data_IF_748144555137
#
_entry.id   IF_748144555137
#
_cell.length_a   1.000
_cell.length_b   1.000
_cell.length_c   1.000
_cell.angle_alpha   90.00
_cell.angle_beta   90.00
_cell.angle_gamma   90.00
#
_symmetry.space_group_name_H-M   'P 1'
#
loop_
_entity.id
_entity.type
_entity.pdbx_description
1 polymer ?
#
# COMPACT_ATOMS: atom_id res chain seq x y z
N UNK A 1 24.56 13.62 -65.09
CA UNK A 1 24.64 12.20 -64.89
C UNK A 1 25.22 12.28 -63.51
N UNK A 2 24.48 12.60 -62.59
CA UNK A 2 24.91 12.72 -61.20
C UNK A 2 22.74 12.44 -60.25
N UNK A 3 22.24 12.38 -60.79
CA UNK A 3 20.77 12.67 -60.08
C UNK A 3 20.44 11.42 -58.90
N UNK A 4 21.19 10.45 -58.85
CA UNK A 4 21.03 9.51 -57.92
C UNK A 4 21.65 9.72 -56.51
N UNK A 5 22.66 10.51 -56.75
CA UNK A 5 23.67 10.64 -55.53
C UNK A 5 22.89 11.57 -54.38
N UNK A 6 22.64 13.00 -55.54
CA UNK A 6 21.93 13.87 -54.47
C UNK A 6 20.26 13.79 -54.12
N UNK A 7 19.58 12.79 -54.55
CA UNK A 7 18.92 12.28 -54.11
C UNK A 7 19.05 11.28 -52.78
N UNK A 8 19.99 10.53 -53.10
CA UNK A 8 20.40 9.88 -52.11
C UNK A 8 20.91 10.56 -50.33
N UNK A 9 21.52 11.64 -50.77
CA UNK A 9 22.07 12.38 -49.80
C UNK A 9 20.55 13.49 -49.48
N UNK A 10 20.04 14.02 -50.31
CA UNK A 10 18.49 14.63 -49.72
C UNK A 10 17.87 13.47 -48.47
N UNK A 11 17.75 12.32 -49.45
CA UNK A 11 16.61 11.05 -47.99
C UNK A 11 17.98 10.72 -46.90
N UNK A 12 18.70 11.06 -46.79
CA UNK A 12 19.29 10.58 -45.52
C UNK A 12 18.88 10.50 -44.19
N UNK A 13 17.40 11.21 -43.69
CA UNK A 13 17.25 11.21 -42.83
C UNK A 13 15.43 10.02 -43.01
N UNK A 14 15.03 10.19 -43.96
CA UNK A 14 14.12 8.91 -43.96
C UNK A 14 14.75 7.45 -44.03
N UNK A 15 16.24 7.74 -44.54
CA UNK A 15 16.63 6.37 -44.85
C UNK A 15 17.08 5.96 -43.12
N UNK A 16 17.82 6.86 -42.42
CA UNK A 16 18.07 6.63 -41.08
C UNK A 16 16.89 6.32 -40.19
N UNK A 17 15.90 6.79 -40.38
CA UNK A 17 14.47 6.33 -40.20
C UNK A 17 14.12 5.27 -40.23
N UNK A 18 13.57 4.89 -41.43
CA UNK A 18 13.53 3.40 -42.04
C UNK A 18 14.60 2.08 -41.21
N UNK A 19 15.98 2.83 -41.64
CA UNK A 19 16.43 1.76 -40.76
C UNK A 19 16.69 1.73 -39.21
N UNK A 20 15.90 2.31 -38.79
CA UNK A 20 15.87 2.65 -37.14
C UNK A 20 14.54 1.92 -36.93
N UNK A 21 13.56 1.82 -37.65
CA UNK A 21 12.17 1.09 -37.32
C UNK A 21 12.36 -0.51 -37.56
N UNK A 22 13.22 -0.55 -38.42
CA UNK A 22 13.53 -1.93 -38.85
C UNK A 22 14.23 -2.69 -37.84
N UNK A 23 15.22 -1.78 -37.08
CA UNK A 23 16.28 -2.61 -36.31
C UNK A 23 15.17 -2.58 -34.94
N UNK A 24 14.49 -1.76 -34.76
CA UNK A 24 13.41 -2.00 -33.48
C UNK A 24 12.51 -3.11 -33.66
N UNK A 25 11.76 -3.11 -34.54
CA UNK A 25 11.12 -4.29 -35.18
C UNK A 25 12.19 -5.53 -35.00
N UNK A 26 13.17 -5.81 -35.60
CA UNK A 26 13.78 -6.62 -35.35
C UNK A 26 14.65 -7.09 -33.98
N UNK A 27 14.62 -6.18 -33.33
CA UNK A 27 14.52 -6.17 -31.80
C UNK A 27 13.94 -6.88 -31.02
N UNK A 28 12.29 -6.43 -31.18
CA UNK A 28 10.95 -6.38 -30.36
C UNK A 28 10.69 -8.29 -30.97
N UNK A 29 10.86 -8.83 -32.72
CA UNK A 29 10.71 -9.86 -32.84
C UNK A 29 11.43 -10.92 -32.37
N UNK A 30 12.61 -10.54 -31.97
CA UNK A 30 14.11 -11.50 -31.56
C UNK A 30 13.48 -11.41 -29.97
N UNK A 31 13.48 -10.80 -29.21
CA UNK A 31 12.62 -10.73 -27.90
C UNK A 31 11.78 -11.99 -27.95
N UNK A 32 10.04 -11.26 -28.44
CA UNK A 32 9.28 -12.02 -28.67
C UNK A 32 9.45 -13.97 -29.26
N UNK A 33 10.34 -14.14 -29.76
CA UNK A 33 10.53 -15.61 -29.97
C UNK A 33 11.48 -16.33 -29.15
N UNK A 34 12.03 -15.60 -27.88
CA UNK A 34 12.88 -15.50 -27.00
C UNK A 34 12.21 -16.13 -26.23
N UNK A 35 12.33 -17.52 -25.71
CA UNK A 35 11.18 -17.99 -24.82
C UNK A 35 12.35 -18.83 -24.42
N UNK A 36 13.32 -18.15 -23.61
CA UNK A 36 13.91 -18.39 -22.79
C UNK A 36 12.87 -19.81 -21.74
N UNK A 37 13.91 -21.04 -21.77
CA UNK A 37 13.59 -22.47 -20.45
C UNK A 37 13.04 -21.89 -19.65
N UNK A 38 12.01 -21.38 -18.64
CA UNK A 38 12.40 -21.31 -17.35
C UNK A 38 13.54 -21.73 -16.78
N UNK A 39 14.50 -21.02 -15.87
CA UNK A 39 15.54 -22.05 -15.42
C UNK A 39 15.25 -22.70 -14.40
N UNK A 40 15.12 -23.90 -14.83
CA UNK A 40 15.02 -25.54 -13.97
C UNK A 40 15.80 -24.98 -12.40
N UNK A 41 14.74 -24.72 -11.55
CA UNK A 41 15.78 -25.12 -10.41
C UNK A 41 15.56 -26.38 -10.10
N UNK A 42 17.06 -26.80 -10.55
CA UNK A 42 17.41 -28.18 -9.61
C UNK A 42 16.79 -28.02 -8.47
N UNK A 43 16.38 -29.06 -8.12
CA UNK A 43 15.54 -28.96 -6.14
C UNK A 43 17.21 -29.11 -5.66
N UNK A 44 18.39 -29.68 -5.93
CA UNK A 44 19.34 -29.26 -5.58
C UNK A 44 20.01 -27.43 -5.07
N UNK A 45 19.28 -26.42 -6.02
CA UNK A 45 19.58 -25.48 -6.03
C UNK A 45 18.39 -24.82 -4.80
N UNK A 46 17.05 -25.17 -4.33
CA UNK A 46 16.08 -25.29 -4.01
C UNK A 46 16.62 -25.34 -2.38
N UNK A 47 17.56 -26.19 -2.08
CA UNK A 47 18.50 -26.71 -1.36
C UNK A 47 18.96 -25.88 -0.52
N UNK A 48 19.29 -24.58 -1.45
CA UNK A 48 19.99 -23.38 -0.69
C UNK A 48 19.46 -22.36 -0.98
N UNK A 49 18.46 -22.50 -1.30
CA UNK A 49 16.96 -21.10 -0.95
C UNK A 49 16.61 -21.53 0.02
N UNK A 50 16.92 -23.06 0.85
CA UNK A 50 16.42 -23.27 1.98
C UNK A 50 17.38 -22.63 2.96
N UNK A 51 18.22 -21.67 3.18
CA UNK A 51 18.00 -20.24 3.99
C UNK A 51 17.13 -20.18 5.16
N UNK A 52 17.23 -21.22 5.80
CA UNK A 52 16.07 -21.05 6.90
C UNK A 52 16.26 -19.66 7.66
N UNK A 53 15.68 -18.40 7.21
CA UNK A 53 15.50 -17.25 8.44
C UNK A 53 15.62 -18.01 9.62
N UNK A 54 16.82 -18.15 9.71
CA UNK A 54 17.09 -18.36 11.39
C UNK A 54 16.95 -17.13 11.78
N UNK A 55 15.95 -16.68 12.37
CA UNK A 55 15.99 -15.49 13.04
C UNK A 55 17.08 -15.94 14.77
N UNK A 56 18.26 -14.74 14.71
CA UNK A 56 18.82 -15.06 15.37
C UNK A 56 18.26 -14.86 16.76
N UNK A 57 18.34 -16.14 17.49
CA UNK A 57 17.29 -16.13 18.82
C UNK A 57 18.31 -14.95 19.75
N UNK A 58 19.87 -14.14 19.64
CA UNK A 58 20.29 -13.16 19.46
C UNK A 58 19.48 -11.97 20.05
N UNK A 59 18.96 -11.96 18.73
CA UNK A 59 18.22 -10.67 18.66
C UNK A 59 16.96 -10.35 18.52
N UNK A 60 16.32 -11.48 19.42
CA UNK A 60 15.23 -11.64 19.92
C UNK A 60 15.33 -11.41 21.50
N UNK A 61 16.26 -11.98 22.17
CA UNK A 61 16.48 -12.03 23.38
C UNK A 61 16.86 -10.83 24.50
N UNK A 62 17.11 -9.91 23.56
CA UNK A 62 17.83 -8.71 23.76
C UNK A 62 16.92 -7.52 23.55
N UNK A 63 15.51 -7.90 23.55
CA UNK A 63 14.60 -7.14 23.53
C UNK A 63 13.74 -6.85 24.96
N UNK A 64 14.13 -6.42 25.84
CA UNK A 64 13.71 -6.18 26.87
C UNK A 64 12.67 -5.19 27.18
N UNK A 65 11.66 -5.46 27.59
CA UNK A 65 10.38 -4.76 27.49
C UNK A 65 10.93 -3.58 28.48
N UNK A 66 10.57 -2.29 28.24
CA UNK A 66 11.26 -1.12 29.28
C UNK A 66 10.36 -0.42 29.23
N UNK A 67 9.59 -0.01 30.30
CA UNK A 67 8.90 1.44 30.70
C UNK A 67 9.37 2.09 29.63
N UNK A 68 8.17 3.10 28.98
CA UNK A 68 8.55 4.52 28.54
C UNK A 68 9.11 5.61 29.29
N UNK A 69 10.19 6.37 28.75
CA UNK A 69 10.99 7.59 29.39
C UNK A 69 9.63 8.25 29.36
N UNK A 70 9.93 9.82 30.21
CA UNK A 70 8.49 10.76 30.47
C UNK A 70 8.63 11.40 29.10
N UNK A 71 9.51 11.48 28.44
CA UNK A 71 9.21 11.77 27.02
C UNK A 71 9.03 10.86 25.89
N UNK A 72 9.23 9.81 26.13
CA UNK A 72 8.68 9.03 24.81
C UNK A 72 7.08 8.94 25.66
N UNK A 73 6.61 9.22 26.79
CA UNK A 73 5.14 9.07 26.95
C UNK A 73 4.70 10.64 26.60
N UNK A 74 5.48 11.76 27.01
CA UNK A 74 5.30 12.80 25.78
C UNK A 74 4.55 12.39 24.02
N UNK A 75 5.84 12.21 24.19
CA UNK A 75 5.54 12.16 22.68
C UNK A 75 4.31 11.07 22.38
N UNK A 76 4.13 10.15 22.81
CA UNK A 76 2.96 9.05 22.54
C UNK A 76 1.82 9.84 22.75
N UNK A 77 1.17 10.81 23.59
CA UNK A 77 0.81 11.35 23.74
C UNK A 77 0.21 12.57 22.83
N UNK A 78 1.56 13.21 21.82
CA UNK A 78 0.87 14.23 20.96
C UNK A 78 0.90 13.54 19.92
N UNK A 79 1.26 12.26 19.39
CA UNK A 79 0.81 11.31 18.22
C UNK A 79 -0.61 10.87 18.97
N UNK A 80 -0.82 10.38 20.08
CA UNK A 80 -2.63 10.43 20.03
C UNK A 80 -3.38 11.55 19.90
N UNK A 81 -2.93 12.39 19.92
CA UNK A 81 -3.70 13.43 20.39
C UNK A 81 -3.94 14.00 18.09
N UNK A 82 -3.04 13.41 16.97
CA UNK A 82 -3.79 13.72 15.72
C UNK A 82 -5.45 12.84 15.85
N UNK A 83 -4.72 11.60 16.20
CA UNK A 83 -6.16 10.29 16.31
C UNK A 83 -7.26 11.41 16.84
N UNK A 84 -7.46 11.59 17.89
CA UNK A 84 -7.97 12.36 18.74
C UNK A 84 -8.53 13.21 18.22
N UNK A 85 -8.22 14.15 17.36
CA UNK A 85 -8.92 15.61 16.49
C UNK A 85 -9.39 14.93 15.31
N UNK A 86 -9.04 14.29 14.80
CA UNK A 86 -9.44 13.29 13.62
C UNK A 86 -10.62 12.31 13.63
N UNK A 87 -10.96 11.64 14.86
CA UNK A 87 -12.15 10.59 14.89
C UNK A 87 -13.15 11.00 14.65
N UNK A 88 -13.78 10.23 13.62
CA UNK A 88 -15.41 10.40 13.18
C UNK A 88 -16.08 9.09 13.73
N UNK A 89 -17.18 9.75 14.78
CA UNK A 89 -17.46 8.79 15.85
C UNK A 89 -18.68 8.07 15.04
N UNK A 90 -19.06 8.53 14.44
CA UNK A 90 -20.61 7.93 13.48
C UNK A 90 -19.95 6.12 12.83
N UNK A 91 -18.54 6.35 12.32
CA UNK A 91 -17.81 5.68 11.42
C UNK A 91 -16.77 5.06 11.80
N UNK A 92 -16.64 5.34 12.92
CA UNK A 92 -15.13 5.05 14.19
C UNK A 92 -13.79 5.30 13.01
N UNK A 93 -13.91 6.16 11.83
CA UNK A 93 -12.96 5.86 10.84
C UNK A 93 -12.40 7.28 11.74
N UNK A 94 -10.82 7.78 10.71
CA UNK A 94 -10.04 8.59 11.08
C UNK A 94 -9.55 9.34 9.88
N UNK A 95 -9.27 10.65 10.40
CA UNK A 95 -9.24 11.30 8.83
C UNK A 95 -7.54 11.05 8.42
N UNK A 96 -7.52 11.37 7.18
CA UNK A 96 -5.93 10.97 6.69
C UNK A 96 -4.84 12.35 6.87
N UNK A 97 -6.01 13.23 7.11
CA UNK A 97 -5.20 14.99 7.19
C UNK A 97 -6.20 15.61 8.52
N UNK A 98 -5.98 16.27 8.69
CA UNK A 98 -6.87 17.49 9.95
C UNK A 98 -7.56 18.55 8.92
N UNK A 99 -9.04 18.48 9.20
CA UNK A 99 -9.73 19.08 7.88
C UNK A 99 -10.07 17.93 7.12
N UNK A 100 -9.52 17.01 6.51
CA UNK A 100 -9.56 16.17 5.44
C UNK A 100 -10.61 15.10 5.21
N UNK A 101 -12.11 15.08 5.33
CA UNK A 101 -12.89 13.62 5.54
C UNK A 101 -12.38 12.65 4.79
N UNK A 102 -11.26 12.41 4.88
CA UNK A 102 -10.65 10.79 3.52
C UNK A 102 -10.22 9.97 4.46
N UNK A 103 -9.73 8.87 3.75
CA UNK A 103 -8.95 7.80 4.27
C UNK A 103 -8.64 6.71 3.71
N UNK A 104 -7.60 6.34 3.35
CA UNK A 104 -7.57 5.07 2.68
C UNK A 104 -7.27 3.77 3.99
N UNK A 105 -7.10 2.41 3.27
CA UNK A 105 -7.00 1.43 3.93
C UNK A 105 -5.92 1.39 4.66
N UNK A 106 -4.21 1.77 3.98
CA UNK A 106 -3.44 2.47 4.41
C UNK A 106 -3.68 3.55 5.94
N UNK A 107 -4.36 4.10 5.86
CA UNK A 107 -4.79 5.52 7.11
C UNK A 107 -5.04 4.79 8.40
N UNK A 108 -5.95 3.62 7.57
CA UNK A 108 -6.95 3.25 8.11
C UNK A 108 -5.77 2.00 9.37
N UNK A 109 -5.48 1.46 8.84
CA UNK A 109 -4.19 0.32 9.15
C UNK A 109 -3.49 0.92 10.29
N UNK A 110 -3.09 2.21 10.12
CA UNK A 110 -2.50 3.03 10.42
C UNK A 110 -2.84 3.47 12.05
N UNK A 111 -4.40 3.71 11.80
CA UNK A 111 -5.23 4.44 13.30
C UNK A 111 -5.51 2.62 13.83
N UNK A 112 -5.81 1.57 13.40
CA UNK A 112 -6.26 0.47 14.34
C UNK A 112 -4.69 0.08 15.07
N UNK A 113 -3.67 0.26 14.48
CA UNK A 113 -2.19 -0.07 15.05
C UNK A 113 -1.80 1.08 16.26
N UNK A 114 -2.53 2.17 15.91
CA UNK A 114 -2.30 3.77 16.83
C UNK A 114 -3.18 3.11 17.87
N UNK A 115 -4.26 2.78 17.60
CA UNK A 115 -5.12 2.59 18.81
C UNK A 115 -4.99 1.29 19.61
N UNK A 116 -4.28 0.30 19.38
CA UNK A 116 -3.67 -0.85 19.99
C UNK A 116 -2.44 -0.16 21.09
N UNK A 117 -1.65 0.50 20.24
CA UNK A 117 -0.64 0.78 20.75
C UNK A 117 -0.93 1.75 22.17
N UNK A 118 -2.14 2.77 21.68
CA UNK A 118 -2.70 3.86 22.85
C UNK A 118 -3.17 2.81 23.91
N UNK A 119 -4.15 1.88 24.14
CA UNK A 119 -4.37 1.02 24.81
C UNK A 119 -3.84 0.29 25.70
N UNK A 120 -2.37 0.21 25.03
CA UNK A 120 -1.33 -1.14 25.67
C UNK A 120 -0.32 -0.15 26.48
N UNK A 121 -0.03 1.37 25.97
CA UNK A 121 0.15 2.57 26.29
C UNK A 121 -0.71 3.05 27.77
N UNK A 122 -1.81 2.81 27.86
CA UNK A 122 -2.63 3.07 28.73
C UNK A 122 -3.25 4.60 28.73
N UNK A 123 -2.65 5.06 27.21
CA UNK A 123 -3.24 6.38 26.85
C UNK A 123 -5.02 6.68 26.83
N UNK A 124 -5.76 5.48 25.85
CA UNK A 124 -6.75 5.16 26.19
C UNK A 124 -7.06 3.99 26.85
N UNK A 125 -8.55 4.21 27.32
CA UNK A 125 -9.04 2.85 28.41
C UNK A 125 -9.53 1.40 27.76
N UNK A 126 -9.88 0.35 28.25
CA UNK A 126 -10.21 -0.80 27.36
C UNK A 126 -11.45 0.08 26.89
N UNK A 127 -12.43 0.34 27.93
CA UNK A 127 -13.99 1.00 27.24
C UNK A 127 -13.74 1.48 26.14
N UNK A 128 -13.00 2.54 25.71
CA UNK A 128 -13.13 3.61 24.77
C UNK A 128 -11.87 3.14 23.57
N UNK A 129 -11.37 1.85 24.15
CA UNK A 129 -10.61 0.93 22.85
C UNK A 129 -11.75 -0.06 22.22
N UNK A 130 -12.53 -0.57 22.94
CA UNK A 130 -13.54 -1.33 22.39
C UNK A 130 -15.00 -0.37 21.95
N UNK A 131 -14.90 0.46 21.85
CA UNK A 131 -15.72 1.41 21.68
C UNK A 131 -15.72 1.93 19.87
N UNK A 132 -14.24 2.36 20.26
CA UNK A 132 -13.85 2.97 18.71
C UNK A 132 -13.41 1.64 17.52
N UNK A 133 -12.59 0.54 18.22
CA UNK A 133 -12.61 -0.43 17.64
C UNK A 133 -13.74 -1.28 16.62
N UNK A 134 -14.57 -1.49 18.05
CA UNK A 134 -15.97 -1.84 17.41
C UNK A 134 -16.72 -0.71 16.45
N UNK A 135 -16.69 0.50 16.48
CA UNK A 135 -17.47 1.03 15.47
C UNK A 135 -16.93 1.05 14.25
N UNK A 136 -15.19 1.20 14.24
CA UNK A 136 -14.49 0.94 13.01
C UNK A 136 -15.18 -0.57 12.31
N UNK A 137 -14.86 -1.60 13.10
CA UNK A 137 -14.87 -2.84 12.27
C UNK A 137 -16.62 -2.93 11.76
N UNK A 138 -17.38 -2.36 12.56
CA UNK A 138 -19.06 -2.35 11.90
C UNK A 138 -18.76 -1.77 10.63
N UNK A 139 -17.96 -0.59 10.27
CA UNK A 139 -18.20 0.24 9.40
C UNK A 139 -17.09 -0.80 8.25
N UNK A 140 -16.42 -1.09 8.40
CA UNK A 140 -15.29 -1.92 7.66
C UNK A 140 -16.15 -3.30 7.05
N UNK A 141 -16.95 -4.23 7.68
CA UNK A 141 -18.16 -5.06 7.00
C UNK A 141 -19.04 -4.70 6.93
N UNK A 142 -19.17 -3.15 6.57
CA UNK A 142 -20.72 -2.94 5.56
C UNK A 142 -19.98 -1.73 4.70
N UNK A 143 -19.30 -1.42 4.11
CA UNK A 143 -18.48 0.13 3.83
C UNK A 143 -19.09 -0.81 2.06
N UNK A 144 -19.06 -0.20 1.04
CA UNK A 144 -19.37 -0.56 -0.31
C UNK A 144 -17.88 -1.02 -0.80
N UNK A 145 -17.76 -1.68 -1.38
CA UNK A 145 -16.57 -2.41 -2.16
C UNK A 145 -16.06 -1.87 -3.46
N UNK A 146 -15.11 -1.82 -3.85
CA UNK A 146 -14.86 -1.77 -5.42
C UNK A 146 -15.38 -3.07 -5.90
N UNK A 147 -16.06 -2.69 -7.22
CA UNK A 147 -16.59 -4.02 -7.68
C UNK A 147 -17.40 -5.57 -6.84
N UNK A 148 -17.72 -4.56 -6.00
CA UNK A 148 -18.01 -5.97 -4.54
C UNK A 148 -17.11 -6.72 -4.35
N UNK A 149 -15.61 -6.57 -4.72
CA UNK A 149 -14.68 -7.67 -4.10
C UNK A 149 -13.70 -7.13 -3.12
N UNK A 150 -13.15 -6.03 -3.34
CA UNK A 150 -12.00 -5.56 -2.14
C UNK A 150 -12.39 -3.66 -2.35
N UNK A 151 -11.74 -3.13 -1.17
CA UNK A 151 -11.78 -1.79 -0.48
C UNK A 151 -11.08 -0.83 -1.46
N UNK A 152 -11.70 -0.04 -1.78
CA UNK A 152 -11.86 0.78 -2.95
C UNK A 152 -10.64 1.62 -2.13
N UNK A 153 -9.91 1.81 -2.93
CA UNK A 153 -8.33 3.00 -2.52
C UNK A 153 -8.77 4.30 -1.32
N UNK A 154 -10.26 4.83 -1.63
CA UNK A 154 -9.92 6.22 -0.97
C UNK A 154 -11.63 5.75 -0.31
N UNK A 155 -11.91 6.31 0.98
CA UNK A 155 -13.32 6.73 1.41
C UNK A 155 -13.43 8.18 2.15
N UNK A 156 -14.39 8.40 2.10
CA UNK A 156 -14.73 9.57 2.79
C UNK A 156 -15.37 9.03 4.12
N UNK A 157 -14.80 9.84 5.32
CA UNK A 157 -14.72 9.34 6.32
C UNK A 157 -16.06 9.03 7.57
N UNK A 158 -16.49 10.36 6.90
CA UNK A 158 -17.94 10.60 7.37
C UNK A 158 -19.02 9.91 6.70
N UNK A 159 -19.21 9.48 5.72
CA UNK A 159 -20.29 9.01 4.71
C UNK A 159 -20.36 7.57 4.39
N UNK A 160 -19.21 7.64 4.78
CA UNK A 160 -18.28 5.69 3.85
C UNK A 160 -18.34 5.85 2.45
N UNK A 161 -18.57 6.79 1.68
CA UNK A 161 -18.87 6.58 0.02
C UNK A 161 -17.68 6.20 -0.11
N UNK A 162 -17.09 5.53 -1.28
CA UNK A 162 -16.39 5.27 -2.23
C UNK A 162 -15.89 7.37 -2.97
N UNK A 163 -14.48 7.46 -2.60
CA UNK A 163 -14.21 8.65 -3.24
C UNK A 163 -12.92 8.66 -4.01
N UNK A 164 -12.54 9.94 -4.89
CA UNK A 164 -10.93 10.00 -5.30
C UNK A 164 -10.28 10.09 -4.59
N UNK A 165 -8.95 10.60 -5.00
CA UNK A 165 -7.94 10.88 -4.19
C UNK A 165 -7.85 12.48 -3.25
N UNK A 166 -8.95 13.09 -4.16
CA UNK A 166 -9.26 14.52 -4.25
C UNK A 166 -10.72 14.68 -3.20
N UNK A 167 -10.84 13.66 -2.42
CA UNK A 167 -12.55 13.40 -1.86
C UNK A 167 -13.53 13.79 -2.26
N UNK A 168 -13.89 13.39 -4.33
CA UNK A 168 -14.95 13.81 -4.44
C UNK A 168 -15.38 11.89 -4.55
N UNK A 169 -16.60 11.93 -4.60
CA UNK A 169 -17.59 11.12 -4.81
C UNK A 169 -17.50 10.18 -6.39
N UNK A 170 -17.28 9.00 -5.98
CA UNK A 170 -17.66 7.92 -7.45
C UNK A 170 -18.40 7.10 -7.02
N UNK A 171 -19.23 6.80 -7.92
CA UNK A 171 -20.17 5.42 -7.97
C UNK A 171 -18.92 4.02 -7.86
N UNK A 172 -18.32 4.46 -8.90
CA UNK A 172 -17.42 2.94 -9.14
C UNK A 172 -15.78 2.86 -8.26
N UNK A 173 -15.74 3.91 -7.53
CA UNK A 173 -14.23 4.03 -7.06
C UNK A 173 -13.30 3.84 -8.23
N UNK A 174 -11.73 3.67 -7.58
CA UNK A 174 -10.62 4.21 -8.34
C UNK A 174 -9.73 2.42 -8.24
N UNK A 175 -10.18 1.12 -7.83
CA UNK A 175 -9.99 0.10 -7.88
C UNK A 175 -9.43 -0.04 -6.47
N UNK A 176 -8.76 -1.02 -6.36
CA UNK A 176 -8.34 -1.48 -4.94
C UNK A 176 -6.50 -1.59 -4.91
N UNK A 177 -6.39 -1.60 -3.69
CA UNK A 177 -4.16 -1.68 -3.71
C UNK A 177 -4.14 -2.68 -2.67
N UNK A 178 -3.28 -4.10 -3.24
CA UNK A 178 -3.11 -4.84 -2.76
C UNK A 178 -2.17 -4.75 -1.68
N UNK A 179 -1.48 -3.55 -2.11
CA UNK A 179 -0.81 -2.93 -0.48
C UNK A 179 -1.13 -2.92 1.08
N UNK A 180 -2.09 -2.19 0.46
CA UNK A 180 -3.16 -1.49 1.56
C UNK A 180 -4.27 -2.73 2.02
N UNK A 181 -4.32 -3.57 1.22
CA UNK A 181 -5.01 -4.79 1.91
C UNK A 181 -4.26 -5.81 2.44
N UNK A 182 -3.02 -5.94 2.35
CA UNK A 182 -2.10 -6.55 2.90
C UNK A 182 -1.64 -5.59 4.18
N UNK A 183 -1.50 -4.29 4.37
CA UNK A 183 -1.30 -3.56 6.28
C UNK A 183 -2.75 -3.76 6.35
N UNK A 184 -3.91 -3.60 6.22
CA UNK A 184 -4.94 -3.89 6.89
C UNK A 184 -5.09 -4.88 7.86
N UNK A 185 -4.56 -6.33 6.91
CA UNK A 185 -4.51 -7.77 7.53
C UNK A 185 -3.93 -7.46 8.56
N UNK A 186 -2.89 -7.05 8.80
CA UNK A 186 -1.68 -6.64 9.84
C UNK A 186 -2.40 -6.65 11.59
N UNK A 187 -2.89 -5.38 11.57
CA UNK A 187 -3.58 -5.06 12.95
C UNK A 187 -4.88 -5.60 13.03
N UNK A 188 -5.46 -6.41 12.15
CA UNK A 188 -6.72 -7.15 11.93
C UNK A 188 -6.15 -8.57 12.88
N UNK A 189 -4.35 -8.93 12.63
CA UNK A 189 -4.18 -10.46 12.55
C UNK A 189 -3.83 -10.20 14.42
N UNK A 190 -3.47 -8.87 14.63
CA UNK A 190 -3.12 -8.48 16.30
C UNK A 190 -4.39 -8.69 17.18
N UNK A 191 -5.64 -8.51 16.61
CA UNK A 191 -6.77 -8.39 17.45
C UNK A 191 -7.49 -9.60 18.06
N UNK A 192 -6.82 -10.66 16.59
CA UNK A 192 -7.73 -12.22 16.96
C UNK A 192 -6.51 -13.02 17.58
#
# INVERSE_FOLDING_TARGET
MSTFKENLIQARSAIVFLIGLTLAFLIVFSLEQWNPAPAVIDNATVSQVNKTVTLDEGLTATRAHRPLTETEMEWAKIAWRYFENNYVSETGMVNSADKYPASTMWDTASYMLGLIAAQRLELVSVEAFDERMSALLKTLAAMPLFDDTLPNKSYNTESVAMVTYTNVATERGLGWSAIDVGRIMVPLNVLV
#
